data_IF_191017608525
#
_entry.id   IF_191017608525
#
_cell.length_a   1.000
_cell.length_b   1.000
_cell.length_c   1.000
_cell.angle_alpha   90.00
_cell.angle_beta   90.00
_cell.angle_gamma   90.00
#
_symmetry.space_group_name_H-M   'P 1'
#
loop_
_entity.id
_entity.type
_entity.pdbx_description
1 polymer ?
#
# COMPACT_ATOMS: atom_id res chain seq x y z
N UNK A 1 -0.55 -26.00 4.82
CA UNK A 1 -1.29 -25.05 4.29
C UNK A 1 -1.04 -23.63 3.69
N UNK A 2 -1.74 -23.51 2.71
CA UNK A 2 -1.00 -22.15 1.93
C UNK A 2 -1.64 -20.98 2.98
N UNK A 3 -0.75 -20.34 2.87
CA UNK A 3 -1.21 -18.57 3.30
C UNK A 3 -1.31 -17.85 2.15
N UNK A 4 -2.38 -17.07 2.27
CA UNK A 4 -2.86 -16.07 1.07
C UNK A 4 -2.48 -15.08 1.02
N UNK A 5 -1.60 -14.07 0.37
CA UNK A 5 -1.05 -12.90 0.48
C UNK A 5 -1.55 -11.93 -0.67
N UNK A 6 -1.73 -10.95 -0.72
CA UNK A 6 -2.04 -9.74 -0.96
C UNK A 6 -1.63 -8.37 -0.88
N UNK A 7 -0.90 -7.52 -1.82
CA UNK A 7 -1.10 -6.25 -1.79
C UNK A 7 -1.72 -5.01 -1.97
N UNK A 8 -1.25 -4.09 -0.81
CA UNK A 8 -2.51 -2.94 -0.60
C UNK A 8 -1.38 -1.59 -1.00
N UNK A 9 -2.30 -1.00 -1.76
CA UNK A 9 -1.89 0.67 -1.46
C UNK A 9 -2.44 1.78 -0.68
N UNK A 10 -1.88 2.23 -0.17
CA UNK A 10 -2.69 2.89 0.88
C UNK A 10 -2.30 4.51 0.56
N UNK A 11 -2.78 5.77 1.00
CA UNK A 11 -1.97 6.74 1.22
C UNK A 11 -2.73 7.65 2.39
N UNK A 12 -1.66 8.69 2.81
CA UNK A 12 -2.20 9.45 3.45
C UNK A 12 -1.90 10.92 3.25
N UNK A 13 -2.89 11.48 3.23
CA UNK A 13 -2.70 13.13 3.02
C UNK A 13 -2.10 13.86 3.90
N UNK A 14 -1.85 15.09 3.68
CA UNK A 14 -0.34 15.74 4.77
C UNK A 14 -1.59 16.22 6.03
N UNK A 15 -2.66 16.80 5.62
CA UNK A 15 -4.29 17.32 6.21
C UNK A 15 -4.78 16.27 7.14
N UNK A 16 -4.52 14.92 6.73
CA UNK A 16 -4.93 13.49 7.90
C UNK A 16 -4.14 13.00 8.54
N UNK A 17 -4.87 12.07 9.63
CA UNK A 17 -3.83 10.96 10.47
C UNK A 17 -3.65 9.74 10.20
N UNK A 18 -4.44 9.91 9.37
CA UNK A 18 -4.34 8.18 8.87
C UNK A 18 -4.23 7.90 7.47
N UNK A 19 -4.17 6.47 7.14
CA UNK A 19 -3.79 6.01 5.78
C UNK A 19 -5.51 5.37 5.11
N UNK A 20 -5.44 5.73 4.12
CA UNK A 20 -6.48 5.28 3.43
C UNK A 20 -6.08 3.82 2.37
N UNK A 21 -7.08 2.96 2.16
CA UNK A 21 -6.78 1.83 1.26
C UNK A 21 -7.07 2.30 -0.05
N UNK A 22 -6.38 2.59 -1.03
CA UNK A 22 -6.32 3.18 -2.30
C UNK A 22 -7.18 1.87 -2.99
N UNK A 23 -6.41 0.40 -3.22
CA UNK A 23 -6.85 -1.13 -3.87
C UNK A 23 -5.88 -1.62 -3.90
N UNK A 24 -6.20 -3.30 -3.78
CA UNK A 24 -5.65 -4.37 -3.57
C UNK A 24 -5.56 -5.11 -4.36
N UNK A 25 -4.03 -5.82 -4.43
CA UNK A 25 -3.90 -6.61 -5.90
C UNK A 25 -3.37 -7.84 -5.06
N UNK A 26 -3.62 -9.14 -5.74
CA UNK A 26 -2.82 -10.24 -5.62
C UNK A 26 -2.08 -10.99 -5.89
N UNK A 27 -1.47 -9.96 -6.82
CA UNK A 27 0.33 -9.96 -7.59
C UNK A 27 0.84 -8.72 -7.22
N UNK A 28 2.29 -9.12 -6.55
CA UNK A 28 3.43 -8.42 -6.18
C UNK A 28 3.09 -7.13 -7.26
N UNK A 29 4.48 -7.72 -8.67
CA UNK A 29 4.22 -7.24 -10.09
C UNK A 29 3.56 -6.27 -10.78
N UNK A 30 2.11 -6.62 -10.73
CA UNK A 30 1.22 -5.25 -10.68
C UNK A 30 0.68 -4.86 -9.99
N UNK A 31 0.67 -4.69 -8.59
CA UNK A 31 0.99 -3.61 -7.42
C UNK A 31 1.96 -2.73 -7.67
N UNK A 32 3.23 -2.98 -7.64
CA UNK A 32 4.32 -2.45 -7.96
C UNK A 32 4.34 -1.38 -9.14
N UNK A 33 3.78 -2.01 -9.96
CA UNK A 33 3.63 -1.26 -11.20
C UNK A 33 2.18 -0.14 -11.26
N UNK A 34 1.62 -0.15 -10.28
CA UNK A 34 0.70 0.70 -9.76
C UNK A 34 0.63 1.68 -8.96
N UNK A 35 2.14 0.77 -7.96
CA UNK A 35 2.61 1.92 -6.88
C UNK A 35 3.22 3.11 -7.63
N UNK A 36 3.99 2.49 -8.52
CA UNK A 36 5.05 4.04 -9.81
C UNK A 36 4.14 4.71 -9.88
N UNK A 37 3.03 4.10 -10.41
CA UNK A 37 2.12 4.93 -11.47
C UNK A 37 1.40 6.37 -10.49
N UNK A 38 0.80 5.97 -9.19
CA UNK A 38 0.46 6.77 -8.04
C UNK A 38 1.46 7.67 -7.80
N UNK A 39 2.48 7.30 -7.89
CA UNK A 39 4.22 7.85 -7.40
C UNK A 39 4.27 9.46 -8.62
N UNK A 40 3.32 8.94 -10.03
CA UNK A 40 4.32 9.67 -10.23
C UNK A 40 3.03 10.52 -11.13
N UNK A 41 2.04 10.84 -10.39
CA UNK A 41 0.89 11.44 -9.86
C UNK A 41 0.91 12.77 -9.09
N UNK A 42 -0.04 14.01 -9.29
CA UNK A 42 0.26 15.10 -8.76
C UNK A 42 -0.21 15.28 -7.41
N UNK A 43 -1.10 14.08 -7.02
CA UNK A 43 -1.41 13.80 -5.91
C UNK A 43 -0.02 13.16 -4.64
N UNK A 44 1.05 12.70 -5.08
CA UNK A 44 2.07 12.08 -4.43
C UNK A 44 2.90 13.30 -4.04
N UNK A 45 2.65 14.24 -4.51
CA UNK A 45 3.52 15.34 -3.57
C UNK A 45 2.66 15.77 -2.21
N UNK A 46 1.45 15.41 -2.06
CA UNK A 46 0.95 15.56 -0.78
C UNK A 46 0.70 14.87 -0.08
N UNK A 47 1.20 13.50 -0.35
CA UNK A 47 0.79 12.85 0.34
C UNK A 47 1.65 11.54 0.41
N UNK A 48 1.91 10.62 1.60
CA UNK A 48 2.51 9.60 1.67
C UNK A 48 1.89 8.47 1.51
N UNK A 49 2.61 7.64 0.15
CA UNK A 49 2.00 6.49 -0.54
C UNK A 49 2.83 5.18 0.05
N UNK A 50 2.12 4.33 0.62
CA UNK A 50 3.22 2.99 1.13
C UNK A 50 2.29 1.74 0.15
N UNK A 51 3.37 0.63 -0.40
CA UNK A 51 2.66 -0.55 -0.49
C UNK A 51 3.23 -1.31 0.60
N UNK A 52 2.35 -2.29 0.45
CA UNK A 52 2.15 -3.00 1.94
C UNK A 52 1.99 -4.80 1.40
N UNK A 53 2.39 -5.60 2.01
CA UNK A 53 1.80 -6.94 2.04
C UNK A 53 0.91 -7.45 2.95
N UNK A 54 0.38 -8.02 2.41
CA UNK A 54 -0.72 -8.22 3.62
C UNK A 54 -1.13 -10.04 4.18
N UNK A 55 -0.41 -10.48 4.59
CA UNK A 55 -0.62 -12.04 4.82
C UNK A 55 -2.30 -12.42 5.79
N UNK A 56 -2.98 -13.06 4.99
CA UNK A 56 -4.03 -14.00 5.89
C UNK A 56 -3.54 -14.81 6.52
N UNK A 57 -3.53 -15.23 7.67
CA UNK A 57 -3.01 -16.00 8.69
C UNK A 57 -3.68 -17.29 8.98
N UNK A 58 -3.00 -18.35 9.11
CA UNK A 58 -3.91 -19.77 9.20
C UNK A 58 -5.43 -19.62 10.17
N UNK A 59 -5.16 -18.48 11.47
CA UNK A 59 -6.60 -18.32 12.66
C UNK A 59 -7.61 -17.31 11.77
N UNK A 60 -7.46 -17.32 10.92
CA UNK A 60 -8.39 -15.98 9.82
C UNK A 60 -7.57 -14.26 10.28
N UNK A 61 -6.62 -14.20 10.55
CA UNK A 61 -5.79 -12.44 10.90
C UNK A 61 -5.14 -12.39 9.90
N UNK A 62 -4.97 -10.89 9.69
CA UNK A 62 -4.34 -10.34 8.94
C UNK A 62 -2.94 -9.87 9.78
N UNK A 63 -1.75 -9.87 8.31
CA UNK A 63 -0.57 -9.56 9.25
C UNK A 63 0.20 -8.35 7.68
N UNK A 64 0.44 -7.41 8.27
CA UNK A 64 0.69 -6.10 7.85
C UNK A 64 2.26 -5.87 7.25
N UNK A 65 3.00 -6.07 6.37
CA UNK A 65 4.50 -5.08 6.61
C UNK A 65 4.35 -4.32 5.26
N UNK A 66 4.70 -3.26 6.08
CA UNK A 66 5.12 -2.27 4.58
C UNK A 66 6.27 -2.48 3.91
N UNK A 67 6.29 -2.70 2.42
CA UNK A 67 7.06 -3.35 1.81
C UNK A 67 8.39 -1.73 1.01
N UNK A 68 7.30 -0.76 1.21
CA UNK A 68 7.76 0.50 0.01
C UNK A 68 7.18 1.57 0.81
N UNK A 69 7.91 2.54 1.08
CA UNK A 69 6.82 3.91 1.51
C UNK A 69 8.03 5.13 1.37
N UNK A 70 6.74 6.02 0.68
CA UNK A 70 7.34 7.58 0.07
C UNK A 70 7.06 8.43 0.44
N UNK A 71 7.16 9.07 1.69
CA UNK A 71 7.23 9.73 2.16
C UNK A 71 6.95 11.21 1.72
N UNK A 72 5.78 12.25 1.54
CA UNK A 72 5.22 13.28 1.33
C UNK A 72 5.98 14.56 1.57
N UNK A 73 6.40 15.27 1.01
CA UNK A 73 7.44 16.21 0.78
C UNK A 73 6.83 17.40 1.14
N UNK A 74 6.82 18.09 2.39
CA UNK A 74 6.25 19.27 2.92
C UNK A 74 6.53 20.47 2.06
#
# INVERSE_FOLDING_TARGET
>A
MELTTAYGINIKYSNTSGFERLVTFDSYDIARGAYQTILCSQEAEYATIELEEITVLENGDFEYRTIIQNIAQA
#
